data_IF_929418245979
#
_entry.id   IF_929418245979
#
_cell.length_a   1.000
_cell.length_b   1.000
_cell.length_c   1.000
_cell.angle_alpha   90.00
_cell.angle_beta   90.00
_cell.angle_gamma   90.00
#
_symmetry.space_group_name_H-M   'P 1'
#
loop_
_entity.id
_entity.type
_entity.pdbx_description
1 polymer ?
#
# COMPACT_ATOMS: atom_id res chain seq x y z
N UNK A 1 20.34 -4.42 -9.26
CA UNK A 1 20.22 -4.39 -8.00
C UNK A 1 20.92 -2.31 -7.75
N UNK A 2 20.94 -1.29 -7.18
CA UNK A 2 21.04 -0.14 -7.43
C UNK A 2 22.19 -0.35 -6.03
N UNK A 3 22.40 -1.13 -5.27
CA UNK A 3 23.87 -1.23 -4.01
C UNK A 3 25.20 -0.36 -4.78
N UNK A 4 25.32 -0.24 -5.77
CA UNK A 4 26.55 -0.07 -6.28
C UNK A 4 26.25 1.56 -7.09
N UNK A 5 25.15 1.96 -7.10
CA UNK A 5 25.05 3.44 -7.51
C UNK A 5 24.88 4.26 -6.68
N UNK A 6 25.46 5.76 -7.30
CA UNK A 6 24.99 6.98 -6.11
C UNK A 6 24.15 6.98 -5.95
N UNK A 7 23.51 8.34 -5.08
CA UNK A 7 22.55 8.67 -4.62
C UNK A 7 21.90 9.41 -5.54
N UNK A 8 22.24 10.04 -6.26
CA UNK A 8 21.54 10.93 -7.80
C UNK A 8 21.10 9.50 -8.48
N UNK A 9 22.24 8.31 -8.80
CA UNK A 9 21.60 7.61 -9.95
C UNK A 9 20.81 6.67 -9.04
N UNK A 10 20.69 6.38 -7.89
CA UNK A 10 19.50 5.54 -7.06
C UNK A 10 18.42 5.84 -7.21
N UNK A 11 18.58 7.74 -6.74
CA UNK A 11 17.11 8.66 -7.14
C UNK A 11 16.37 8.13 -8.33
N UNK A 12 16.79 8.68 -9.39
CA UNK A 12 16.49 8.57 -10.52
C UNK A 12 15.77 7.18 -11.03
N UNK A 13 16.80 6.04 -10.50
CA UNK A 13 16.29 4.64 -10.79
C UNK A 13 14.69 4.50 -9.91
N UNK A 14 15.06 4.79 -8.66
CA UNK A 14 13.43 4.68 -7.98
C UNK A 14 12.21 5.51 -8.06
N UNK A 15 12.49 6.83 -9.29
CA UNK A 15 11.44 7.29 -9.70
C UNK A 15 10.80 6.18 -10.94
N UNK A 16 11.74 6.16 -11.63
CA UNK A 16 11.17 4.81 -13.03
C UNK A 16 10.41 3.29 -12.17
N UNK A 17 10.96 3.12 -11.22
CA UNK A 17 10.37 1.76 -10.29
C UNK A 17 9.14 2.41 -9.71
N UNK A 18 9.07 3.43 -8.76
CA UNK A 18 7.81 3.90 -8.74
C UNK A 18 6.60 4.26 -9.69
N UNK A 19 6.41 4.94 -10.75
CA UNK A 19 6.20 5.02 -11.58
C UNK A 19 5.70 3.29 -12.22
N UNK A 20 6.48 2.63 -12.47
CA UNK A 20 5.90 1.32 -12.53
C UNK A 20 5.40 0.59 -12.19
N UNK A 21 5.86 0.55 -10.61
CA UNK A 21 4.73 0.18 -9.38
C UNK A 21 3.22 0.57 -9.36
N UNK A 22 3.43 1.97 -9.48
CA UNK A 22 1.53 2.87 -9.03
C UNK A 22 1.11 2.29 -10.54
N UNK A 23 1.68 2.45 -11.51
CA UNK A 23 0.87 1.86 -13.01
C UNK A 23 0.31 0.88 -12.87
N UNK A 24 0.99 -0.21 -12.04
CA UNK A 24 0.43 -1.70 -11.98
C UNK A 24 -0.73 -1.82 -11.04
N UNK A 25 -0.58 -0.84 -9.87
CA UNK A 25 -1.67 -1.41 -8.50
C UNK A 25 -2.92 -0.75 -9.76
N UNK A 26 -2.57 0.89 -10.18
CA UNK A 26 -3.63 1.58 -10.31
C UNK A 26 -4.41 0.91 -11.86
N UNK A 27 -3.85 -0.33 -12.42
CA UNK A 27 -4.29 -0.93 -13.44
C UNK A 27 -5.36 -2.21 -12.89
N UNK A 28 -4.64 -2.32 -11.53
CA UNK A 28 -5.43 -3.84 -10.94
C UNK A 28 -6.29 -3.88 -9.72
N UNK A 29 -6.05 -2.81 -9.16
CA UNK A 29 -6.90 -1.82 -7.83
C UNK A 29 -7.50 -0.48 -7.56
N UNK A 30 -8.43 -0.52 -7.43
CA UNK A 30 -9.27 0.99 -6.53
C UNK A 30 -9.00 1.32 -5.57
N UNK A 31 -7.81 1.98 -4.83
CA UNK A 31 -7.34 2.36 -3.77
C UNK A 31 -8.07 3.52 -2.93
N UNK A 32 -9.08 3.40 -1.86
CA UNK A 32 -9.20 4.33 -1.03
C UNK A 32 -8.32 4.62 0.51
N UNK A 33 -8.59 5.81 0.52
CA UNK A 33 -7.96 6.41 2.11
C UNK A 33 -8.89 5.78 2.99
N UNK A 34 -8.55 5.10 4.30
CA UNK A 34 -9.32 4.46 4.95
C UNK A 34 -10.52 5.59 5.88
N UNK A 35 -8.86 6.61 6.24
CA UNK A 35 -9.75 7.91 6.71
C UNK A 35 -9.48 9.70 5.78
N UNK A 36 -11.13 9.89 5.65
CA UNK A 36 -10.73 11.04 4.87
C UNK A 36 -10.20 12.11 5.13
N UNK A 37 -9.74 12.26 6.70
CA UNK A 37 -9.64 13.16 7.23
C UNK A 37 -7.55 13.64 7.23
N UNK A 38 -7.20 14.91 7.09
CA UNK A 38 -5.81 14.93 6.82
C UNK A 38 -4.81 14.68 7.95
N UNK A 39 -4.12 14.31 7.55
CA UNK A 39 -2.61 13.88 8.38
C UNK A 39 -2.59 14.77 9.24
N UNK A 40 -2.32 14.52 11.04
CA UNK A 40 -2.48 15.43 11.76
C UNK A 40 -3.24 16.03 12.45
N UNK A 41 -4.67 15.53 11.97
CA UNK A 41 -5.83 16.26 12.39
C UNK A 41 -6.53 15.13 13.53
N UNK A 42 -7.11 16.08 14.67
CA UNK A 42 -7.61 15.28 15.88
C UNK A 42 -8.44 14.43 15.30
N UNK A 43 -9.14 13.43 15.71
CA UNK A 43 -9.94 12.68 14.76
C UNK A 43 -10.96 11.94 15.83
N UNK A 44 -12.04 11.49 16.23
CA UNK A 44 -12.67 10.67 16.84
C UNK A 44 -12.85 9.29 16.40
N UNK A 45 -12.34 8.28 16.82
CA UNK A 45 -12.60 7.02 16.93
C UNK A 45 -14.15 6.41 17.44
N UNK A 46 -14.91 6.19 17.40
CA UNK A 46 -15.88 5.58 17.68
C UNK A 46 -16.11 4.21 18.81
N UNK A 47 -16.66 4.01 19.81
CA UNK A 47 -17.30 2.80 19.92
C UNK A 47 -17.71 2.25 19.40
N UNK A 48 -16.78 0.32 19.14
CA UNK A 48 -17.08 -0.22 18.24
C UNK A 48 -16.24 -0.03 17.04
N UNK A 49 -15.28 0.68 17.03
CA UNK A 49 -15.12 0.99 15.70
C UNK A 49 -13.76 -0.57 15.20
N UNK A 50 -14.26 -0.56 13.75
CA UNK A 50 -13.14 -1.67 13.10
C UNK A 50 -11.64 -2.04 13.53
N UNK A 51 -10.89 -2.75 13.92
CA UNK A 51 -10.08 -2.64 14.29
C UNK A 51 -8.80 -3.39 13.44
N UNK A 52 -9.44 -3.87 12.03
CA UNK A 52 -8.65 -3.64 10.92
C UNK A 52 -8.39 -2.62 10.06
N UNK A 53 -9.62 -1.90 10.49
CA UNK A 53 -9.10 -0.22 9.67
C UNK A 53 -8.34 0.45 9.88
N UNK A 54 -8.34 0.68 11.48
CA UNK A 54 -7.67 1.70 12.68
C UNK A 54 -6.70 1.04 13.94
N UNK A 55 -5.69 1.29 13.76
CA UNK A 55 -4.83 0.63 14.65
C UNK A 55 -4.49 2.16 15.48
N UNK A 56 -5.06 1.49 16.97
CA UNK A 56 -4.69 2.67 17.97
C UNK A 56 -3.17 2.57 18.86
N UNK A 57 -2.57 3.68 18.58
CA UNK A 57 -0.80 3.96 19.38
C UNK A 57 -1.12 4.54 20.49
N UNK A 58 -0.50 4.14 21.98
CA UNK A 58 -0.38 4.68 22.79
C UNK A 58 -1.31 3.58 24.39
N UNK A 59 -1.55 4.51 25.06
CA UNK A 59 -2.34 4.02 25.94
C UNK A 59 -3.52 4.06 25.96
N UNK A 60 -4.04 3.00 25.56
CA UNK A 60 -5.71 2.57 25.25
C UNK A 60 -6.44 2.22 26.42
N UNK A 61 -7.11 2.58 27.34
CA UNK A 61 -8.05 2.45 28.18
C UNK A 61 -9.55 2.15 27.75
N UNK A 62 -10.06 1.37 28.05
CA UNK A 62 -11.34 1.29 27.76
C UNK A 62 -12.15 0.61 26.44
N UNK A 63 -13.55 0.86 26.15
CA UNK A 63 -14.01 0.66 24.75
C UNK A 63 -13.98 1.96 23.93
N UNK A 64 -13.80 3.07 24.44
CA UNK A 64 -13.76 4.59 23.36
C UNK A 64 -15.36 5.36 24.06
N UNK A 65 -15.63 5.98 23.13
CA UNK A 65 -14.70 6.76 22.28
C UNK A 65 -13.56 7.29 22.37
N UNK A 66 -12.60 7.04 21.69
CA UNK A 66 -11.37 7.72 21.88
C UNK A 66 -10.53 9.20 21.06
N UNK A 67 -9.93 10.08 21.30
CA UNK A 67 -9.71 10.87 19.93
C UNK A 67 -8.74 10.90 20.37
N UNK A 68 -7.82 11.09 18.94
CA UNK A 68 -6.25 10.90 19.21
C UNK A 68 -6.44 11.75 18.01
N UNK A 69 -4.40 11.49 17.69
CA UNK A 69 -3.89 12.51 16.29
C UNK A 69 -4.03 11.73 15.23
N UNK A 70 -4.40 11.90 13.55
CA UNK A 70 -4.27 10.51 12.85
C UNK A 70 -2.91 11.15 12.47
N UNK A 71 -2.27 9.85 12.36
CA UNK A 71 -0.48 9.61 11.90
C UNK A 71 -0.12 9.71 10.16
N UNK A 72 -1.33 8.36 9.44
CA UNK A 72 -1.95 8.73 8.02
C UNK A 72 -2.87 8.05 7.81
N UNK A 73 -3.70 8.35 6.93
CA UNK A 73 -5.01 8.08 6.85
C UNK A 73 -5.42 6.57 6.24
N UNK A 74 -4.57 6.21 6.08
CA UNK A 74 -4.01 4.22 5.67
C UNK A 74 -4.79 4.09 4.10
N UNK A 75 -4.48 3.09 3.70
CA UNK A 75 -5.52 2.65 2.29
C UNK A 75 -6.11 1.41 2.81
N UNK A 76 -6.94 1.36 1.70
CA UNK A 76 -8.01 0.10 1.49
C UNK A 76 -8.34 0.01 0.04
N UNK A 77 -7.91 -1.20 -0.49
CA UNK A 77 -8.67 -1.92 -1.80
C UNK A 77 -10.38 -1.80 -1.87
N UNK A 78 -10.85 -0.87 -2.44
CA UNK A 78 -12.74 -1.39 -2.98
C UNK A 78 -12.99 -1.90 -3.80
N UNK A 79 -11.84 -2.26 -4.82
CA UNK A 79 -12.04 -3.03 -6.28
C UNK A 79 -10.60 -3.18 -6.33
N UNK A 80 -10.65 -4.36 -7.08
CA UNK A 80 -9.28 -5.43 -7.85
C UNK A 80 -10.08 -5.91 -9.04
N UNK A 81 -8.84 -6.00 -9.85
CA UNK A 81 -9.08 -6.51 -11.19
C UNK A 81 -7.60 -7.16 -11.83
N UNK A 82 -7.62 -8.54 -10.78
CA UNK A 82 -6.57 -8.99 -11.40
C UNK A 82 -6.35 -10.13 -12.50
N UNK A 83 -5.25 -9.80 -13.12
CA UNK A 83 -5.39 -11.54 -13.90
C UNK A 83 -5.94 -12.52 -13.83
N UNK A 84 -6.12 -13.05 -14.34
CA UNK A 84 -6.35 -14.43 -14.10
C UNK A 84 -4.90 -15.33 -14.77
N UNK A 85 -4.37 -16.48 -14.03
CA UNK A 85 -3.74 -17.00 -14.01
C UNK A 85 -3.86 -18.18 -15.39
N UNK A 86 -2.94 -18.22 -16.10
CA UNK A 86 -3.00 -19.18 -17.15
C UNK A 86 -2.66 -20.16 -16.88
N UNK A 87 -2.77 -21.25 -17.39
CA UNK A 87 -2.88 -22.21 -17.01
C UNK A 87 -1.27 -23.04 -17.60
N UNK A 88 -0.85 -22.54 -18.97
CA UNK A 88 0.60 -22.62 -18.84
C UNK A 88 1.44 -21.96 -18.03
N UNK A 89 1.31 -21.00 -17.39
CA UNK A 89 2.50 -20.24 -15.91
C UNK A 89 2.48 -21.22 -14.81
N UNK A 90 3.75 -21.29 -14.90
CA UNK A 90 4.39 -22.24 -13.48
C UNK A 90 4.19 -21.47 -12.25
N UNK A 91 3.60 -20.99 -11.21
CA UNK A 91 3.10 -20.35 -10.07
C UNK A 91 4.68 -20.27 -9.56
N UNK A 92 5.49 -21.38 -9.75
CA UNK A 92 6.65 -20.73 -8.73
C UNK A 92 8.01 -20.05 -9.82
N UNK A 93 7.54 -19.89 -10.91
CA UNK A 93 8.51 -19.23 -11.69
C UNK A 93 7.79 -17.52 -11.35
N UNK A 94 8.70 -16.78 -10.54
CA UNK A 94 8.41 -14.72 -11.04
C UNK A 94 8.95 -14.10 -12.40
N UNK A 95 9.80 -14.68 -13.14
CA UNK A 95 9.81 -14.48 -14.02
C UNK A 95 10.91 -15.64 -15.11
N UNK A 96 10.50 -15.53 -15.91
CA UNK A 96 10.98 -16.54 -16.81
C UNK A 96 12.48 -16.81 -17.36
N UNK A 97 13.41 -16.96 -17.60
CA UNK A 97 14.43 -16.77 -18.26
C UNK A 97 14.20 -16.44 -20.07
N UNK A 98 14.99 -15.30 -20.61
CA UNK A 98 14.95 -14.70 -22.06
C UNK A 98 15.97 -14.58 -22.66
N UNK A 99 15.52 -15.90 -23.55
CA UNK A 99 16.83 -16.26 -24.75
C UNK A 99 16.33 -15.53 -26.14
N UNK A 100 17.53 -14.78 -26.54
CA UNK A 100 17.46 -14.55 -28.19
C UNK A 100 18.18 -15.31 -29.31
N UNK A 101 16.92 -15.64 -30.04
CA UNK A 101 17.97 -17.06 -31.37
C UNK A 101 17.97 -16.30 -32.31
#
# INVERSE_FOLDING_TARGET
DIAAYSDSEAGAASRVIHQGCAKVIKANFEIEAVSKQEENARIEIPTGYNNKEFKLEGRIEGEGPFTGTLIHPGWKVVKHHLPKVSNTLDMNILAPAEVEI
#
